data_IF_089900603512
#
_entry.id   IF_089900603512
#
_cell.length_a   1.000
_cell.length_b   1.000
_cell.length_c   1.000
_cell.angle_alpha   90.00
_cell.angle_beta   90.00
_cell.angle_gamma   90.00
#
_symmetry.space_group_name_H-M   'P 1'
#
loop_
_entity.id
_entity.type
_entity.pdbx_description
1 polymer ?
#
# COMPACT_ATOMS: atom_id res chain seq x y z
N UNK A 1 9.28 -4.45 -9.33
CA UNK A 1 8.81 -4.24 -9.08
C UNK A 1 7.46 -2.26 -9.31
N UNK A 2 7.19 -2.45 -10.20
CA UNK A 2 7.11 -1.42 -10.82
C UNK A 2 6.75 0.17 -10.73
N UNK A 3 5.54 0.25 -9.80
CA UNK A 3 4.58 1.09 -9.22
C UNK A 3 4.35 1.20 -7.51
N UNK A 4 4.05 2.27 -7.17
CA UNK A 4 3.75 2.48 -5.66
C UNK A 4 2.53 1.29 -5.32
N UNK A 5 1.59 1.27 -6.29
CA UNK A 5 0.81 0.33 -6.64
C UNK A 5 1.25 -0.79 -6.01
N UNK A 6 2.32 -1.51 -7.06
CA UNK A 6 3.04 -3.30 -6.96
C UNK A 6 3.92 -3.41 -5.55
N UNK A 7 4.24 -2.16 -4.85
CA UNK A 7 4.87 -2.21 -3.27
C UNK A 7 3.54 -2.33 -2.10
N UNK A 8 2.46 -1.53 -2.46
CA UNK A 8 1.62 -1.83 -1.81
C UNK A 8 1.30 -3.01 -1.04
N UNK A 9 0.63 -3.66 -2.78
CA UNK A 9 0.02 -5.11 -2.94
C UNK A 9 1.53 -6.03 -2.40
N UNK A 10 2.50 -5.92 -2.48
CA UNK A 10 3.57 -6.52 -1.98
C UNK A 10 3.61 -6.20 -0.37
N UNK A 11 3.48 -5.21 0.13
CA UNK A 11 3.64 -5.57 1.62
C UNK A 11 2.29 -6.30 2.03
N UNK A 12 1.57 -6.21 1.13
CA UNK A 12 -0.05 -7.30 1.86
C UNK A 12 0.19 -8.53 1.60
N UNK A 13 0.81 -8.88 0.50
CA UNK A 13 0.78 -10.16 0.16
C UNK A 13 2.13 -10.71 1.37
N UNK A 14 3.02 -10.18 1.76
CA UNK A 14 3.80 -10.50 2.43
C UNK A 14 3.50 -10.93 3.85
N UNK A 15 2.56 -9.88 4.13
CA UNK A 15 1.68 -10.11 5.17
C UNK A 15 0.62 -11.23 5.45
N UNK A 16 0.42 -11.88 4.59
CA UNK A 16 -0.63 -12.82 4.18
C UNK A 16 -2.04 -12.43 3.94
N UNK A 17 -2.19 -11.09 4.26
CA UNK A 17 -3.56 -10.52 4.35
C UNK A 17 -4.23 -10.34 3.16
N UNK A 18 -5.66 -10.15 3.10
CA UNK A 18 -6.52 -10.17 2.30
C UNK A 18 -6.99 -8.26 1.83
N UNK A 19 -7.42 -8.12 0.47
CA UNK A 19 -7.94 -6.97 0.60
C UNK A 19 -8.22 -6.11 1.96
N UNK A 20 -9.51 -6.89 1.87
CA UNK A 20 -10.00 -6.27 2.79
C UNK A 20 -9.50 -6.29 4.48
N UNK A 21 -9.09 -7.43 5.06
CA UNK A 21 -8.00 -7.06 6.11
C UNK A 21 -7.16 -5.70 6.32
N UNK A 22 -6.39 -5.97 5.15
CA UNK A 22 -5.44 -4.62 4.63
C UNK A 22 -5.93 -3.41 5.17
N UNK A 23 -6.84 -3.43 4.08
CA UNK A 23 -7.75 -2.09 4.00
C UNK A 23 -8.17 -1.62 5.23
N UNK A 24 -8.71 -2.83 6.01
CA UNK A 24 -8.82 -2.00 7.85
C UNK A 24 -7.74 -1.85 8.48
N UNK A 25 -6.74 -2.13 8.05
CA UNK A 25 -5.42 -1.66 9.00
C UNK A 25 -4.76 -0.67 9.01
N UNK A 26 -5.15 -0.19 7.66
CA UNK A 26 -4.71 1.27 7.17
C UNK A 26 -5.70 2.02 6.89
N UNK A 27 -6.74 2.02 7.25
CA UNK A 27 -8.03 2.67 7.53
C UNK A 27 -8.88 3.41 6.32
N UNK A 28 -8.77 2.15 5.56
CA UNK A 28 -9.34 2.90 3.86
C UNK A 28 -10.48 1.62 3.91
N UNK A 29 -11.05 1.67 2.50
CA UNK A 29 -12.13 0.81 1.81
C UNK A 29 -11.26 -0.32 0.93
N UNK A 30 -12.04 -0.94 0.93
CA UNK A 30 -11.30 -2.33 0.18
C UNK A 30 -10.88 -1.83 -1.28
N UNK A 31 -12.08 -1.30 -1.81
CA UNK A 31 -12.28 -0.69 -3.16
C UNK A 31 -11.29 0.24 -3.23
N UNK A 32 -10.81 1.28 -2.45
CA UNK A 32 -9.88 2.10 -2.60
C UNK A 32 -8.40 1.51 -2.74
N UNK A 33 -8.45 0.89 -1.99
CA UNK A 33 -7.05 -0.41 -1.49
C UNK A 33 -6.98 -1.01 -3.07
N UNK A 34 -7.74 -1.50 -3.57
CA UNK A 34 -7.82 -2.24 -5.26
C UNK A 34 -7.61 -1.38 -6.19
N UNK A 35 -7.67 0.02 -6.07
CA UNK A 35 -7.53 0.92 -7.07
C UNK A 35 -6.24 1.83 -6.82
N UNK A 36 -5.42 1.84 -5.66
CA UNK A 36 -4.09 1.76 -5.74
C UNK A 36 -3.50 0.65 -5.80
N UNK A 37 -3.75 -0.49 -5.51
CA UNK A 37 -2.97 -1.85 -6.02
C UNK A 37 -2.76 -1.96 -7.54
N UNK A 38 -3.83 -1.44 -8.18
CA UNK A 38 -3.97 -1.48 -9.93
C UNK A 38 -3.20 -0.41 -10.47
N UNK A 39 -3.05 0.75 -9.63
CA UNK A 39 -2.27 2.14 -9.97
C UNK A 39 -3.37 3.28 -10.73
N UNK A 40 -4.17 2.92 -10.29
CA UNK A 40 -5.96 3.79 -10.63
C UNK A 40 -5.70 5.39 -9.86
N UNK A 41 -5.08 4.98 -8.77
CA UNK A 41 -5.00 6.15 -7.71
C UNK A 41 -3.20 5.76 -6.98
N UNK A 42 -2.80 6.91 -6.42
CA UNK A 42 -2.05 7.07 -5.94
C UNK A 42 -2.67 7.59 -3.95
N UNK A 43 -1.83 6.30 -3.26
CA UNK A 43 -1.88 6.46 -1.60
C UNK A 43 -2.34 8.09 -1.22
N UNK A 44 -3.50 8.32 -0.04
CA UNK A 44 -2.87 9.52 0.66
C UNK A 44 -1.82 9.81 1.56
N UNK A 45 -1.73 10.51 2.13
CA UNK A 45 -0.88 11.03 3.06
C UNK A 45 -1.02 10.71 4.30
N UNK A 46 -1.98 10.29 4.87
CA UNK A 46 -2.76 9.59 5.68
C UNK A 46 -2.66 8.24 5.30
N UNK A 47 -3.03 7.50 4.31
CA UNK A 47 -2.62 5.65 3.91
C UNK A 47 -1.09 5.57 3.81
N UNK A 48 -0.36 6.31 4.23
CA UNK A 48 1.36 6.52 3.51
C UNK A 48 1.42 6.46 4.98
N UNK A 49 1.13 7.00 6.20
CA UNK A 49 1.55 7.15 7.60
C UNK A 49 0.83 5.89 8.38
N UNK A 50 -0.32 5.55 7.81
CA UNK A 50 -0.75 4.04 8.38
C UNK A 50 0.06 3.21 7.77
N UNK A 51 1.03 2.82 6.03
CA UNK A 51 1.42 2.46 6.36
C UNK A 51 2.74 1.89 7.16
N UNK A 52 3.52 3.19 6.93
CA UNK A 52 4.76 2.99 7.52
C UNK A 52 3.99 2.69 8.84
N UNK A 53 3.57 2.70 10.16
CA UNK A 53 3.06 2.76 11.42
C UNK A 53 2.60 1.19 11.77
N UNK A 54 2.06 0.67 10.85
CA UNK A 54 1.47 -0.69 10.46
C UNK A 54 2.38 -1.94 10.49
N UNK A 55 2.95 -1.41 9.43
CA UNK A 55 3.52 -2.81 8.70
C UNK A 55 5.32 -2.09 8.41
N UNK A 56 5.72 -1.09 9.31
CA UNK A 56 7.10 -0.78 9.22
C UNK A 56 7.56 -0.08 7.76
N UNK A 57 6.75 0.54 6.84
CA UNK A 57 7.17 0.46 5.77
C UNK A 57 8.17 1.53 5.62
N UNK A 58 9.42 1.56 5.07
CA UNK A 58 10.13 2.79 4.17
C UNK A 58 9.85 3.84 3.28
N UNK A 59 9.32 4.33 3.62
CA UNK A 59 8.61 5.57 2.31
C UNK A 59 9.71 5.87 1.30
N UNK A 60 10.90 5.81 1.31
CA UNK A 60 11.63 6.22 0.51
C UNK A 60 11.87 4.65 -0.75
N UNK A 61 12.03 3.64 -0.29
CA UNK A 61 11.86 2.54 -0.64
C UNK A 61 10.33 2.50 -1.88
N UNK A 62 9.28 2.59 -0.68
CA UNK A 62 7.66 3.14 -1.35
C UNK A 62 7.95 3.59 -2.63
N UNK A 63 8.67 4.79 -2.63
CA UNK A 63 8.71 6.25 -4.00
C UNK A 63 9.96 6.12 -4.57
N UNK A 64 10.51 5.09 -4.57
CA UNK A 64 12.08 4.55 -5.30
C UNK A 64 11.47 4.38 -7.00
N UNK A 65 12.01 4.81 -7.75
CA UNK A 65 11.86 3.69 -9.34
C UNK A 65 12.44 2.93 -9.64
N UNK A 66 12.26 1.84 -9.90
CA UNK A 66 13.13 0.62 -10.22
C UNK A 66 13.92 1.40 -11.89
N UNK A 67 15.25 1.97 -11.82
CA UNK A 67 15.80 2.21 -13.16
C UNK A 67 15.99 1.20 -14.39
#
# INVERSE_FOLDING_TARGET
>A
MNTIGDKVKFIRLQNKLNQIVFAEKIGISQGRLSEIEQGKTKPSAETLKELRKEFNVDLNWLFDEDI
#
